data_IF_027613896124
#
_entry.id   IF_027613896124
#
_cell.length_a   1.000
_cell.length_b   1.000
_cell.length_c   1.000
_cell.angle_alpha   90.00
_cell.angle_beta   90.00
_cell.angle_gamma   90.00
#
_symmetry.space_group_name_H-M   'P 1'
#
loop_
_entity.id
_entity.type
_entity.pdbx_description
1 polymer ?
#
# COMPACT_ATOMS: atom_id res chain seq x y z
N UNK A 1 16.37 4.56 5.91
CA UNK A 1 15.78 2.74 5.00
C UNK A 1 15.91 3.26 4.30
N UNK A 2 17.24 2.25 3.17
CA UNK A 2 17.41 2.27 2.10
C UNK A 2 16.45 1.88 1.40
N UNK A 3 15.72 2.37 -0.03
CA UNK A 3 15.53 2.42 -0.98
C UNK A 3 14.48 2.36 -1.71
N UNK A 4 14.53 3.88 -3.01
CA UNK A 4 13.90 4.46 -3.33
C UNK A 4 13.11 3.71 -4.48
N UNK A 5 12.74 1.95 -3.97
CA UNK A 5 11.99 1.66 -4.94
C UNK A 5 10.79 2.19 -5.30
N UNK A 6 10.46 2.66 -6.62
CA UNK A 6 9.02 3.46 -7.05
C UNK A 6 8.19 1.82 -6.82
N UNK A 7 6.81 2.28 -5.45
CA UNK A 7 6.03 1.34 -5.27
C UNK A 7 4.80 1.71 -6.52
N UNK A 8 5.11 0.70 -7.14
CA UNK A 8 4.76 0.16 -8.52
C UNK A 8 3.08 -0.76 -8.07
N UNK A 9 1.95 -0.29 -8.34
CA UNK A 9 0.42 -1.07 -8.13
C UNK A 9 0.59 -2.81 -8.42
N UNK A 10 2.20 -2.71 -9.39
CA UNK A 10 2.28 -3.89 -9.64
C UNK A 10 2.97 -4.60 -8.65
N UNK A 11 3.51 -4.47 -7.87
CA UNK A 11 4.55 -5.08 -6.62
C UNK A 11 3.20 -5.30 -5.29
N UNK A 12 2.87 -6.49 -5.72
CA UNK A 12 1.15 -6.79 -5.08
C UNK A 12 1.66 -7.34 -3.68
N UNK A 13 2.77 -8.00 -3.54
CA UNK A 13 3.51 -8.75 -2.26
C UNK A 13 4.12 -7.43 -1.39
N UNK A 14 4.78 -6.15 -1.90
CA UNK A 14 5.24 -5.03 -1.35
C UNK A 14 3.96 -4.06 -0.81
N UNK A 15 3.02 -3.83 -1.52
CA UNK A 15 1.82 -3.48 -1.27
C UNK A 15 1.17 -4.09 0.26
N UNK A 16 0.96 -5.24 0.05
CA UNK A 16 0.29 -5.91 1.19
C UNK A 16 1.04 -5.90 2.73
N UNK A 17 2.04 -5.78 2.69
CA UNK A 17 3.04 -5.39 4.16
C UNK A 17 2.46 -3.95 3.84
N UNK A 18 2.13 -2.97 3.42
CA UNK A 18 1.48 -1.32 3.78
C UNK A 18 0.12 -1.82 4.25
N UNK A 19 -0.61 -2.97 4.11
CA UNK A 19 -1.86 -3.07 4.86
C UNK A 19 -1.86 -3.75 5.94
N UNK A 20 -3.14 -3.63 6.63
CA UNK A 20 -4.11 -4.43 8.03
C UNK A 20 -4.10 -5.55 7.08
N UNK A 21 -4.58 -6.70 8.10
CA UNK A 21 -5.21 -8.13 7.72
C UNK A 21 -6.41 -7.46 6.88
N UNK A 22 -7.45 -6.86 7.55
CA UNK A 22 -8.57 -6.01 6.98
C UNK A 22 -8.56 -5.91 5.75
N UNK A 23 -7.19 -5.08 5.11
CA UNK A 23 -7.00 -4.84 3.72
C UNK A 23 -7.07 -3.46 3.91
N UNK A 24 -6.85 -2.63 5.00
CA UNK A 24 -6.69 -0.95 5.01
C UNK A 24 -5.31 -0.60 5.18
N UNK A 25 -5.12 0.57 4.73
CA UNK A 25 -3.97 1.10 4.30
C UNK A 25 -3.40 1.83 5.65
N UNK A 26 -2.21 1.15 6.10
CA UNK A 26 -1.35 1.69 7.29
C UNK A 26 -1.15 3.26 7.55
N UNK A 27 -1.15 3.64 8.67
CA UNK A 27 -1.20 4.91 8.85
C UNK A 27 0.34 5.14 8.64
N UNK A 28 0.71 6.52 8.21
CA UNK A 28 2.21 6.92 7.84
C UNK A 28 3.20 6.63 8.92
N UNK A 29 1.94 6.55 10.54
CA UNK A 29 3.03 6.73 11.37
C UNK A 29 3.45 5.31 11.75
N UNK A 30 2.69 4.03 11.46
CA UNK A 30 3.05 2.95 11.42
C UNK A 30 4.20 2.23 10.11
N UNK A 31 4.11 3.72 9.11
CA UNK A 31 4.47 2.87 8.08
C UNK A 31 5.79 3.46 8.02
N UNK A 32 6.37 5.01 8.75
CA UNK A 32 7.16 5.41 9.05
C UNK A 32 7.78 6.15 7.66
N UNK A 33 7.09 6.13 6.39
CA UNK A 33 7.11 6.64 5.17
C UNK A 33 7.02 8.22 5.63
N UNK A 34 7.72 8.72 4.87
CA UNK A 34 7.58 10.09 4.47
C UNK A 34 6.32 10.66 3.88
N UNK A 35 5.95 11.76 3.89
CA UNK A 35 4.71 12.18 3.15
C UNK A 35 4.67 11.90 1.45
N UNK A 36 5.91 12.32 0.58
CA UNK A 36 5.51 12.17 -0.58
C UNK A 36 5.87 10.28 -1.00
N UNK A 37 5.93 9.47 0.03
CA UNK A 37 6.28 8.39 -0.20
C UNK A 37 5.06 7.61 -0.29
N UNK A 38 4.23 8.16 1.39
CA UNK A 38 2.86 7.71 1.59
C UNK A 38 1.80 7.89 0.32
N UNK A 39 2.09 9.52 0.11
CA UNK A 39 0.48 9.54 -1.11
C UNK A 39 1.21 8.92 -2.32
N UNK A 40 2.21 8.24 -3.03
CA UNK A 40 2.65 7.30 -4.08
C UNK A 40 2.33 6.37 -3.58
N UNK A 41 2.32 5.61 -2.18
CA UNK A 41 1.96 4.52 -1.89
C UNK A 41 0.42 4.12 -1.69
N UNK A 42 -0.64 5.21 -1.36
CA UNK A 42 -1.62 5.46 -1.23
C UNK A 42 -2.74 5.39 -3.11
N UNK A 43 -1.55 6.22 -3.80
CA UNK A 43 -2.03 5.95 -5.25
C UNK A 43 -1.91 4.95 -5.61
N UNK A 44 -0.94 3.66 -5.69
CA UNK A 44 -0.63 2.52 -6.06
C UNK A 44 -1.39 1.68 -5.26
N UNK A 45 -1.67 1.17 -4.75
CA UNK A 45 -2.56 0.82 -3.82
C UNK A 45 -3.81 1.04 -3.98
N UNK A 46 -4.97 2.19 -4.24
CA UNK A 46 -6.03 2.57 -4.52
C UNK A 46 -6.10 1.95 -6.23
N UNK A 47 -5.08 1.83 -7.05
CA UNK A 47 -4.57 1.27 -8.25
C UNK A 47 -5.09 -0.16 -8.78
N UNK A 48 -4.65 -0.29 -7.66
CA UNK A 48 -4.30 -1.91 -7.64
C UNK A 48 -5.73 -2.64 -6.86
N UNK A 49 -6.66 -1.45 -6.25
CA UNK A 49 -7.95 -2.12 -5.76
C UNK A 49 -8.55 -2.22 -6.95
N UNK A 50 -8.71 -1.08 -7.75
CA UNK A 50 -9.60 -1.16 -8.73
C UNK A 50 -9.35 -1.79 -9.70
N UNK A 51 -8.14 -2.75 -10.13
CA UNK A 51 -8.06 -3.67 -11.27
C UNK A 51 -8.20 -5.03 -10.40
N UNK A 52 -8.63 -4.90 -8.87
CA UNK A 52 -9.10 -6.33 -8.22
C UNK A 52 -7.88 -7.42 -7.97
N UNK A 53 -6.89 -6.39 -7.62
CA UNK A 53 -5.22 -7.36 -7.06
C UNK A 53 -5.68 -7.44 -5.56
N UNK A 54 -6.00 -6.30 -5.00
CA UNK A 54 -5.74 -6.29 -3.46
C UNK A 54 -7.34 -5.94 -3.26
N UNK A 55 -7.88 -6.54 -1.75
CA UNK A 55 -9.31 -6.17 -1.90
C UNK A 55 -9.39 -4.41 -0.98
N UNK A 56 -10.63 -4.18 -1.08
CA UNK A 56 -10.94 -2.97 -0.83
C UNK A 56 -10.96 -3.13 0.64
N UNK A 57 -11.92 -4.10 1.72
CA UNK A 57 -11.73 -4.69 2.88
C UNK A 57 -11.96 -6.00 2.80
N UNK A 58 -11.59 -6.71 3.50
CA UNK A 58 -11.44 -8.32 4.09
C UNK A 58 -12.43 -8.26 5.08
N UNK A 59 -13.82 -8.64 5.09
CA UNK A 59 -14.60 -9.32 6.20
C UNK A 59 -13.76 -10.48 6.32
N UNK A 60 -13.75 -10.85 7.54
CA UNK A 60 -13.89 -12.57 8.22
C UNK A 60 -15.29 -12.94 7.99
#
# INVERSE_FOLDING_TARGET
MKQSKILNYKDIDLLRKFLTDQGKILSRRSTGLTSKQQKKLTKSVKKARILSVLPFLSKD
#
